data_IF_542731810319
#
_entry.id   IF_542731810319
#
_cell.length_a   1.000
_cell.length_b   1.000
_cell.length_c   1.000
_cell.angle_alpha   90.00
_cell.angle_beta   90.00
_cell.angle_gamma   90.00
#
_symmetry.space_group_name_H-M   'P 1'
#
loop_
_entity.id
_entity.type
_entity.pdbx_description
1 polymer ?
#
# COMPACT_ATOMS: atom_id res chain seq x y z
N UNK A 1 -18.28 6.35 -1.57
CA UNK A 1 -17.92 5.39 -1.48
C UNK A 1 -16.23 5.39 -1.87
N UNK A 2 -15.35 5.92 -0.88
CA UNK A 2 -13.60 5.70 -1.32
C UNK A 2 -13.10 4.20 -0.53
N UNK A 3 -12.79 3.95 -1.43
CA UNK A 3 -12.11 1.94 -1.09
C UNK A 3 -10.61 2.74 -0.50
N UNK A 4 -10.23 2.54 0.15
CA UNK A 4 -8.53 2.64 0.65
C UNK A 4 -7.62 1.55 0.72
N UNK A 5 -6.69 1.44 0.38
CA UNK A 5 -5.71 0.19 0.60
C UNK A 5 -4.56 0.88 1.65
N UNK A 6 -3.57 -0.18 2.10
CA UNK A 6 -2.55 -0.09 2.66
C UNK A 6 -1.62 -1.40 2.68
N UNK A 7 -0.42 -0.64 2.42
CA UNK A 7 0.61 -1.44 2.30
C UNK A 7 1.51 -1.32 2.47
N UNK A 8 2.53 -2.36 2.79
CA UNK A 8 3.85 -2.31 3.73
C UNK A 8 5.03 -3.14 2.60
N UNK A 9 6.38 -2.77 2.37
CA UNK A 9 7.48 -2.91 1.67
C UNK A 9 8.25 -3.00 2.93
N UNK A 10 8.69 -4.40 3.04
CA UNK A 10 9.94 -4.01 4.07
C UNK A 10 11.08 -5.17 3.71
N UNK A 11 12.67 -4.48 3.38
CA UNK A 11 13.18 -4.97 3.33
C UNK A 11 13.79 -6.39 4.52
N UNK A 12 14.24 -7.33 3.90
CA UNK A 12 14.29 -8.69 4.59
C UNK A 12 15.75 -8.16 5.80
N UNK A 13 15.81 -7.58 6.98
CA UNK A 13 16.38 -7.41 7.64
C UNK A 13 16.46 -7.33 9.16
N UNK A 14 17.37 -7.24 10.01
CA UNK A 14 16.61 -6.88 11.39
C UNK A 14 16.44 -5.17 11.72
N UNK A 15 15.36 -5.04 12.29
CA UNK A 15 14.71 -3.93 12.73
C UNK A 15 14.78 -4.10 13.75
N UNK A 16 15.11 -2.68 14.80
CA UNK A 16 14.70 -2.15 15.87
C UNK A 16 13.59 -2.16 16.64
N UNK A 17 13.41 -2.49 17.84
CA UNK A 17 11.97 -2.29 17.88
C UNK A 17 11.71 -1.14 18.45
N UNK A 18 10.15 -0.75 18.34
CA UNK A 18 9.70 1.00 18.35
C UNK A 18 10.01 1.50 17.05
N UNK A 19 10.25 1.14 16.30
CA UNK A 19 10.26 1.96 15.09
C UNK A 19 8.90 1.73 14.20
N UNK A 20 8.72 3.19 13.78
CA UNK A 20 7.30 3.45 13.38
C UNK A 20 7.35 2.57 11.52
N UNK A 21 5.92 1.70 11.98
CA UNK A 21 5.96 0.98 10.30
C UNK A 21 5.31 1.83 9.07
N UNK A 22 4.91 3.52 9.24
CA UNK A 22 4.51 4.52 8.23
C UNK A 22 5.49 4.61 7.31
N UNK A 23 7.00 4.45 7.60
CA UNK A 23 8.27 4.55 6.35
C UNK A 23 8.10 3.21 5.78
N UNK A 24 7.32 2.26 5.57
CA UNK A 24 7.09 1.36 4.98
C UNK A 24 5.76 1.48 4.16
N UNK A 25 5.15 2.06 4.31
CA UNK A 25 3.95 2.17 3.83
C UNK A 25 4.50 2.70 2.46
N UNK A 26 3.49 1.86 1.49
CA UNK A 26 3.41 2.22 -0.49
C UNK A 26 2.62 1.76 -0.87
N UNK A 27 2.14 2.44 -2.13
CA UNK A 27 0.60 2.46 -2.63
C UNK A 27 0.94 0.97 -3.25
N UNK A 28 -0.29 0.44 -3.53
CA UNK A 28 -0.26 -0.67 -4.24
C UNK A 28 0.21 -0.76 -6.00
N UNK A 29 0.11 0.21 -6.56
CA UNK A 29 0.87 0.26 -7.57
C UNK A 29 2.27 0.15 -7.77
N UNK A 30 3.07 0.86 -6.53
CA UNK A 30 4.54 0.70 -6.52
C UNK A 30 4.56 -0.79 -5.76
N UNK A 31 4.16 -1.82 -4.87
CA UNK A 31 3.96 -2.96 -4.72
C UNK A 31 3.81 -4.34 -6.40
N UNK A 32 2.89 -3.72 -7.03
CA UNK A 32 2.60 -4.47 -8.10
C UNK A 32 3.65 -4.03 -9.35
N UNK A 33 4.40 -3.00 -9.19
CA UNK A 33 5.65 -2.84 -9.67
C UNK A 33 7.08 -4.03 -9.19
N UNK A 34 7.10 -3.58 -7.88
CA UNK A 34 7.77 -4.86 -7.32
C UNK A 34 7.98 -5.85 -7.09
N UNK A 35 6.12 -6.53 -7.17
CA UNK A 35 6.17 -8.03 -7.29
C UNK A 35 5.88 -8.64 -8.56
N UNK A 36 5.42 -7.91 -9.66
CA UNK A 36 4.69 -8.34 -11.06
C UNK A 36 3.02 -9.00 -10.51
N UNK A 37 2.96 -8.86 -9.06
CA UNK A 37 1.42 -9.44 -8.96
C UNK A 37 0.26 -8.21 -9.43
N UNK A 38 -0.46 -8.99 -10.34
CA UNK A 38 -1.80 -7.73 -10.17
C UNK A 38 -2.82 -8.10 -9.05
N UNK A 39 -2.97 -7.32 -7.80
CA UNK A 39 -3.89 -7.77 -6.61
C UNK A 39 -5.23 -6.89 -7.25
N UNK A 40 -5.87 -6.35 -7.89
CA UNK A 40 -7.48 -6.13 -7.79
C UNK A 40 -7.96 -5.93 -9.27
N UNK A 41 -7.15 -6.97 -9.88
CA UNK A 41 -7.41 -8.01 -11.56
C UNK A 41 -9.23 -7.75 -11.92
N UNK A 42 -9.95 -8.34 -10.44
CA UNK A 42 -11.11 -8.77 -10.93
C UNK A 42 -12.44 -7.31 -10.78
N UNK A 43 -11.37 -6.02 -10.14
CA UNK A 43 -12.23 -4.82 -10.17
C UNK A 43 -12.25 -4.55 -11.64
N UNK A 44 -13.80 -3.51 -11.84
CA UNK A 44 -13.21 -2.87 -13.35
C UNK A 44 -12.73 -1.59 -13.01
N UNK A 45 -11.57 -1.31 -14.26
CA UNK A 45 -10.14 -0.29 -14.41
C UNK A 45 -10.97 0.66 -13.36
N UNK A 46 -11.57 1.27 -13.75
CA UNK A 46 -11.88 2.63 -12.95
C UNK A 46 -11.41 2.65 -11.47
N UNK A 47 -11.98 1.67 -10.85
CA UNK A 47 -12.23 1.54 -9.29
C UNK A 47 -10.82 1.05 -9.00
N UNK A 48 -10.01 -0.44 -9.91
CA UNK A 48 -8.89 -1.17 -9.99
C UNK A 48 -7.91 0.52 -9.53
N UNK A 49 -7.67 1.23 -10.61
CA UNK A 49 -6.99 2.44 -10.35
C UNK A 49 -6.64 3.78 -9.58
N UNK A 50 -8.18 3.49 -9.26
CA UNK A 50 -8.61 4.37 -8.23
C UNK A 50 -7.91 3.95 -6.78
N UNK A 51 -8.12 2.61 -6.49
CA UNK A 51 -7.70 2.00 -5.19
C UNK A 51 -6.16 1.73 -4.98
N UNK A 52 -5.70 1.47 -6.63
CA UNK A 52 -4.05 1.16 -6.35
C UNK A 52 -3.43 2.74 -6.63
N UNK A 53 -3.46 3.05 -6.64
CA UNK A 53 -2.95 4.78 -6.71
C UNK A 53 -3.21 5.40 -5.50
N UNK A 54 -4.40 5.50 -4.82
CA UNK A 54 -4.43 5.81 -3.54
C UNK A 54 -3.99 5.24 -2.22
N UNK A 55 -2.34 5.78 -1.69
CA UNK A 55 -1.54 5.98 -0.72
C UNK A 55 -1.78 7.06 -0.71
N UNK A 56 -3.07 7.70 0.51
CA UNK A 56 -2.44 9.00 1.31
C UNK A 56 -1.83 8.62 2.28
N UNK A 57 -1.43 9.75 3.87
CA UNK A 57 -0.59 9.09 4.66
C UNK A 57 -1.60 9.41 5.67
N UNK A 58 -2.88 10.54 5.81
CA UNK A 58 -3.23 11.62 5.88
C UNK A 58 -4.77 10.39 6.73
N UNK A 59 -5.40 9.45 5.91
CA UNK A 59 -6.40 8.95 6.43
C UNK A 59 -6.27 7.62 7.46
N UNK A 60 -4.91 7.27 7.67
CA UNK A 60 -4.76 6.45 8.22
C UNK A 60 -4.37 7.16 9.80
N UNK A 61 -5.05 6.76 11.43
CA UNK A 61 -4.95 6.94 12.47
C UNK A 61 -3.77 5.87 12.78
N UNK A 62 -2.42 6.89 12.74
CA UNK A 62 -0.75 5.86 13.42
C UNK A 62 -1.26 6.24 14.97
N UNK A 63 -1.67 6.11 15.68
CA UNK A 63 -2.11 6.44 17.34
C UNK A 63 -1.41 5.03 18.10
#
# INVERSE_FOLDING_TARGET
MAILSLDFWFEHKSYAKGKSYKSYAISIDKLEEYTGIDFFHNLPDNIENTVEANYKESDWSWN
#
